data_IF_028558663854
#
_entry.id   IF_028558663854
#
_cell.length_a   1.000
_cell.length_b   1.000
_cell.length_c   1.000
_cell.angle_alpha   90.00
_cell.angle_beta   90.00
_cell.angle_gamma   90.00
#
_symmetry.space_group_name_H-M   'P 1'
#
loop_
_entity.id
_entity.type
_entity.pdbx_description
1 polymer ?
#
# COMPACT_ATOMS: atom_id res chain seq x y z
N UNK A 1 24.50 -0.19 14.01
CA UNK A 1 23.73 -0.08 12.89
C UNK A 1 22.71 -1.42 13.42
N UNK A 2 21.22 -1.51 13.50
CA UNK A 2 20.55 -2.39 14.04
C UNK A 2 20.80 -3.80 12.78
N UNK A 3 21.57 -5.12 13.11
CA UNK A 3 22.09 -5.94 12.10
C UNK A 3 20.54 -6.79 12.04
N UNK A 4 19.71 -6.62 11.63
CA UNK A 4 17.93 -6.98 11.90
C UNK A 4 17.82 -7.32 10.35
N UNK A 5 18.54 -7.15 9.33
CA UNK A 5 18.14 -7.60 7.69
C UNK A 5 19.44 -9.05 7.74
N UNK A 6 18.71 -9.62 7.35
CA UNK A 6 19.76 -10.65 6.47
C UNK A 6 19.84 -10.04 5.14
N UNK A 7 21.52 -10.82 4.71
CA UNK A 7 22.22 -10.44 3.33
C UNK A 7 20.97 -11.30 2.17
N UNK A 8 20.83 -11.21 1.04
CA UNK A 8 20.60 -11.78 0.22
C UNK A 8 21.02 -11.05 -1.32
N UNK A 9 21.53 -11.25 -1.81
CA UNK A 9 21.64 -10.75 -3.64
C UNK A 9 20.74 -10.09 -4.08
N UNK A 10 19.28 -10.56 -4.00
CA UNK A 10 18.47 -9.77 -4.89
C UNK A 10 17.68 -9.59 -4.00
N UNK A 11 17.37 -9.52 -2.39
CA UNK A 11 16.67 -9.27 -1.62
C UNK A 11 17.01 -8.41 0.01
N UNK A 12 16.15 -7.62 0.13
CA UNK A 12 15.99 -7.39 1.43
C UNK A 12 14.90 -7.84 2.48
N UNK A 13 15.73 -9.04 3.02
CA UNK A 13 15.04 -9.66 3.85
C UNK A 13 15.13 -8.87 5.59
N UNK A 14 13.50 -8.76 6.38
CA UNK A 14 13.54 -8.62 7.46
C UNK A 14 12.42 -10.29 8.06
N UNK A 15 13.28 -10.87 9.49
CA UNK A 15 12.78 -12.19 10.21
C UNK A 15 12.55 -11.37 11.24
N UNK A 16 11.49 -12.32 12.08
CA UNK A 16 10.63 -11.59 12.81
C UNK A 16 10.29 -10.61 13.01
N UNK A 17 9.28 -10.07 13.62
CA UNK A 17 8.71 -8.79 14.10
C UNK A 17 8.94 -7.95 15.29
N UNK A 18 9.67 -7.12 15.28
CA UNK A 18 9.91 -5.74 16.32
C UNK A 18 9.17 -4.69 15.79
N UNK A 19 7.74 -4.59 16.94
CA UNK A 19 7.14 -3.47 16.76
C UNK A 19 8.43 -1.86 16.62
N UNK A 20 9.53 -1.74 17.66
CA UNK A 20 10.46 -0.45 17.40
C UNK A 20 10.92 -0.47 15.80
N UNK A 21 11.24 -1.61 15.19
CA UNK A 21 12.22 -1.41 13.57
C UNK A 21 10.79 -1.07 13.07
N UNK A 22 9.72 -1.00 13.27
CA UNK A 22 8.21 -1.13 12.46
C UNK A 22 8.35 0.13 10.70
N UNK A 23 9.05 1.26 11.77
CA UNK A 23 9.03 2.75 11.23
C UNK A 23 9.96 2.88 10.32
N UNK A 24 11.24 1.76 10.60
CA UNK A 24 12.36 1.92 9.85
C UNK A 24 12.43 1.31 8.58
N UNK A 25 11.88 0.01 9.18
CA UNK A 25 11.54 -1.09 8.33
C UNK A 25 10.52 -0.20 6.94
N UNK A 26 9.52 0.45 7.24
CA UNK A 26 8.42 0.62 6.22
C UNK A 26 9.06 1.86 5.25
N UNK A 27 10.63 2.14 6.20
CA UNK A 27 10.94 2.92 4.91
C UNK A 27 11.99 1.99 4.14
N UNK A 28 12.85 1.15 4.51
CA UNK A 28 13.71 0.36 3.98
C UNK A 28 12.77 -0.48 2.89
N UNK A 29 11.39 -1.18 2.74
CA UNK A 29 11.27 -2.11 2.12
C UNK A 29 9.52 -0.80 1.43
N UNK A 30 10.29 0.31 1.36
CA UNK A 30 9.09 1.29 0.15
C UNK A 30 9.46 0.81 -1.03
N UNK A 31 8.08 0.81 -1.88
CA UNK A 31 8.12 0.59 -3.18
C UNK A 31 8.10 1.83 -3.47
N UNK A 32 8.52 2.10 -5.16
CA UNK A 32 7.57 3.38 -5.75
C UNK A 32 8.06 2.87 -7.69
N UNK A 33 7.13 4.03 -8.54
CA UNK A 33 7.78 3.30 -10.00
C UNK A 33 8.31 4.69 -10.55
N UNK A 34 8.35 5.98 -9.90
CA UNK A 34 8.66 7.10 -10.50
C UNK A 34 7.31 7.90 -10.66
N UNK A 35 6.43 7.52 -10.52
CA UNK A 35 5.05 8.00 -11.06
C UNK A 35 4.34 8.21 -9.58
N UNK A 36 4.74 7.48 -8.52
CA UNK A 36 3.94 6.81 -7.40
C UNK A 36 5.16 6.41 -6.38
N UNK A 37 4.93 6.32 -5.57
CA UNK A 37 5.82 5.53 -4.06
C UNK A 37 4.81 5.45 -3.13
N UNK A 38 5.41 4.62 -2.59
CA UNK A 38 4.34 3.45 -1.33
C UNK A 38 5.46 3.20 0.06
N UNK A 39 5.34 3.66 0.92
CA UNK A 39 6.06 3.15 2.31
C UNK A 39 5.80 1.71 2.77
N UNK A 40 6.21 0.95 3.09
CA UNK A 40 6.12 -0.17 3.48
C UNK A 40 5.13 -0.96 4.73
N UNK A 41 4.10 0.12 4.75
CA UNK A 41 3.18 0.56 5.56
C UNK A 41 2.04 -1.55 5.43
N UNK A 42 1.84 -1.72 6.77
CA UNK A 42 0.93 -2.92 6.41
C UNK A 42 -0.34 -2.55 5.90
N UNK A 43 -0.84 -3.64 5.26
CA UNK A 43 -2.16 -3.44 4.43
C UNK A 43 -3.36 -3.21 5.34
N UNK A 44 -3.14 -3.81 6.54
CA UNK A 44 -4.25 -3.95 7.78
C UNK A 44 -4.12 -2.92 8.60
N UNK A 45 -4.75 -2.90 10.04
CA UNK A 45 -4.49 -1.94 10.71
C UNK A 45 -3.50 -2.70 11.99
N UNK A 46 -2.70 -1.24 11.90
CA UNK A 46 -1.54 -1.23 13.09
C UNK A 46 -1.79 -0.15 13.60
N UNK A 47 -1.49 -0.11 15.19
CA UNK A 47 -1.63 0.91 16.09
C UNK A 47 -0.82 0.90 16.36
N UNK A 48 0.64 0.53 16.40
CA UNK A 48 1.91 0.77 16.92
C UNK A 48 2.44 2.14 16.22
N UNK A 49 3.70 2.17 16.74
CA UNK A 49 4.57 2.93 15.61
C UNK A 49 4.71 3.09 14.39
N UNK A 50 4.02 3.81 13.74
CA UNK A 50 3.85 3.78 11.92
C UNK A 50 4.35 5.32 11.43
N UNK A 51 4.55 5.25 10.16
CA UNK A 51 4.49 6.40 9.25
C UNK A 51 3.46 6.33 7.85
N UNK A 52 2.26 6.14 7.90
CA UNK A 52 1.77 6.17 6.69
C UNK A 52 2.14 7.15 5.80
N UNK A 53 2.57 6.46 4.32
CA UNK A 53 2.97 6.75 3.58
C UNK A 53 2.76 6.78 2.25
N UNK A 54 1.63 7.46 0.74
CA UNK A 54 1.49 7.66 -0.34
C UNK A 54 2.42 8.65 -1.08
N UNK A 55 2.78 8.80 -1.95
CA UNK A 55 2.85 9.69 -2.51
C UNK A 55 2.94 10.24 -4.30
N UNK A 56 2.39 11.03 -4.61
CA UNK A 56 2.44 11.03 -5.75
C UNK A 56 3.13 12.11 -6.72
N UNK A 57 4.07 11.45 -7.84
CA UNK A 57 4.85 12.11 -8.36
C UNK A 57 4.45 14.04 -8.79
N UNK A 58 5.29 15.12 -8.58
CA UNK A 58 5.11 16.24 -9.22
C UNK A 58 3.53 17.11 -7.83
N UNK A 59 3.06 16.63 -7.36
CA UNK A 59 2.00 16.67 -6.40
C UNK A 59 2.48 17.44 -4.84
N UNK A 60 2.56 18.42 -5.35
CA UNK A 60 3.11 19.46 -3.93
C UNK A 60 2.62 20.47 -3.35
N UNK A 61 2.68 20.67 -1.72
CA UNK A 61 1.87 21.87 -1.54
C UNK A 61 2.86 23.09 -1.13
N UNK A 62 2.68 24.03 -0.98
CA UNK A 62 3.58 25.39 -0.17
C UNK A 62 3.13 25.59 0.98
N UNK A 63 3.26 24.82 1.61
CA UNK A 63 3.22 25.25 3.40
C UNK A 63 4.06 25.99 3.75
N UNK A 64 3.40 27.16 4.28
CA UNK A 64 3.80 28.56 4.69
C UNK A 64 4.93 28.74 6.00
N UNK A 65 5.84 29.09 5.54
CA UNK A 65 7.32 28.91 6.20
C UNK A 65 7.61 29.20 7.59
N UNK A 66 7.40 28.43 8.83
CA UNK A 66 7.36 28.52 10.24
C UNK A 66 9.07 28.30 10.46
N UNK A 67 9.22 29.38 11.20
CA UNK A 67 10.39 29.54 11.92
C UNK A 67 10.70 30.34 12.78
N UNK A 68 11.11 30.21 14.29
CA UNK A 68 11.65 31.00 15.15
C UNK A 68 11.68 32.55 15.17
N UNK A 69 12.51 33.02 13.92
CA UNK A 69 12.74 34.18 13.76
C UNK A 69 12.86 34.78 12.32
N UNK A 70 12.43 35.50 11.63
CA UNK A 70 12.15 36.05 10.09
C UNK A 70 13.88 37.01 9.91
N UNK A 71 14.30 36.47 8.39
CA UNK A 71 15.06 36.64 7.97
C UNK A 71 15.09 37.15 6.71
N UNK A 72 15.61 38.39 6.19
CA UNK A 72 15.09 39.24 4.68
C UNK A 72 15.95 37.95 4.08
N UNK A 73 15.42 37.19 2.79
CA UNK A 73 15.72 36.55 2.06
C UNK A 73 14.95 35.06 2.32
N UNK A 74 14.20 34.89 3.75
CA UNK A 74 13.79 33.71 3.62
C UNK A 74 12.38 33.13 2.75
N UNK A 75 12.83 31.92 2.64
CA UNK A 75 11.26 31.65 1.06
C UNK A 75 9.99 31.70 2.01
N UNK A 76 8.60 32.47 1.54
CA UNK A 76 7.48 32.61 1.92
C UNK A 76 6.94 31.00 2.02
N UNK A 77 7.67 30.18 1.59
CA UNK A 77 6.77 28.50 1.91
C UNK A 77 8.08 27.57 1.99
N UNK A 78 7.72 26.42 2.38
CA UNK A 78 8.39 24.85 2.51
C UNK A 78 7.83 24.24 1.21
N UNK A 79 7.85 24.23 0.01
CA UNK A 79 7.11 23.04 -0.81
C UNK A 79 7.67 21.44 -0.45
N UNK A 80 6.45 20.91 -0.11
CA UNK A 80 6.42 19.23 0.68
C UNK A 80 5.45 18.45 -0.71
N UNK A 81 5.92 17.01 -1.04
CA UNK A 81 5.43 15.99 -1.15
C UNK A 81 4.43 15.62 -0.07
N UNK A 82 3.32 15.75 -0.89
CA UNK A 82 2.00 15.30 0.10
C UNK A 82 1.53 13.92 0.51
N UNK A 83 1.82 13.52 1.63
CA UNK A 83 1.06 12.34 1.74
C UNK A 83 -0.57 12.44 0.40
N UNK A 84 -0.75 11.24 -0.10
CA UNK A 84 -1.55 11.19 -0.83
C UNK A 84 -2.60 10.12 -0.15
N UNK A 85 -3.77 10.01 -1.15
CA UNK A 85 -5.08 8.96 -0.19
C UNK A 85 -4.00 7.29 0.07
N UNK A 86 -4.39 6.80 0.76
CA UNK A 86 -4.37 5.23 1.11
C UNK A 86 -4.94 4.55 0.01
N UNK A 87 -3.81 3.92 -0.38
CA UNK A 87 -4.48 3.05 -1.54
C UNK A 87 -4.32 1.29 -1.31
N UNK A 88 -3.81 0.88 -0.29
CA UNK A 88 -3.60 -0.11 0.03
C UNK A 88 -4.17 -0.70 1.01
N UNK A 89 -5.22 -0.20 1.90
CA UNK A 89 -5.74 -0.68 2.90
C UNK A 89 -6.60 -1.35 2.72
N UNK A 90 -6.59 -2.47 3.65
CA UNK A 90 -7.45 -3.75 3.71
C UNK A 90 -7.68 -4.17 5.35
N UNK A 91 -8.79 -3.53 5.46
CA UNK A 91 -9.55 -4.23 6.75
C UNK A 91 -9.47 -5.63 7.61
N UNK A 92 -9.28 -6.21 8.60
CA UNK A 92 -9.87 -7.44 8.47
C UNK A 92 -10.28 -7.31 10.41
N UNK A 93 -11.60 -8.44 10.29
CA UNK A 93 -11.85 -8.45 11.64
C UNK A 93 -12.47 -10.23 11.44
N UNK A 94 -11.76 -11.03 12.64
CA UNK A 94 -11.73 -12.20 12.92
C UNK A 94 -13.16 -12.42 13.79
N UNK A 95 -14.24 -12.86 13.85
CA UNK A 95 -14.99 -13.18 14.64
C UNK A 95 -15.17 -11.54 14.85
N UNK A 96 -15.33 -9.99 14.76
CA UNK A 96 -15.67 -8.67 15.75
C UNK A 96 -13.89 -8.97 16.03
N UNK A 97 -12.92 -9.56 16.31
CA UNK A 97 -11.80 -9.00 16.37
C UNK A 97 -11.14 -8.51 15.79
N UNK A 98 -10.81 -7.40 15.82
CA UNK A 98 -9.31 -6.41 14.65
C UNK A 98 -8.16 -7.39 14.37
N UNK A 99 -7.57 -7.74 13.32
CA UNK A 99 -6.37 -8.33 13.00
C UNK A 99 -5.49 -6.96 12.77
N UNK A 100 -4.51 -7.03 14.20
CA UNK A 100 -3.68 -5.83 14.11
C UNK A 100 -2.54 -6.43 14.77
N UNK A 101 -1.39 -6.37 14.31
CA UNK A 101 -0.16 -6.86 14.88
C UNK A 101 0.90 -6.12 16.19
N UNK A 102 -0.05 -4.82 16.28
CA UNK A 102 0.47 -4.35 17.54
C UNK A 102 -0.11 -5.21 18.60
N UNK A 103 -1.19 -5.72 18.59
CA UNK A 103 -1.85 -6.54 19.61
C UNK A 103 -2.03 -7.97 19.75
N UNK A 104 -1.68 -8.45 18.11
CA UNK A 104 -1.64 -9.93 18.46
C UNK A 104 -0.65 -10.48 18.57
N UNK A 105 -0.20 -11.68 19.40
CA UNK A 105 0.75 -12.48 19.23
C UNK A 105 1.13 -12.89 18.10
N UNK A 106 2.54 -12.55 17.78
CA UNK A 106 3.08 -12.81 16.60
C UNK A 106 4.06 -13.91 16.28
N UNK A 107 3.46 -15.07 16.24
CA UNK A 107 4.42 -16.13 16.14
C UNK A 107 5.33 -16.64 14.86
N UNK A 108 5.52 -15.83 13.28
CA UNK A 108 6.38 -15.80 12.66
C UNK A 108 5.58 -14.68 11.93
N UNK A 109 7.14 -13.95 11.45
CA UNK A 109 7.01 -12.80 10.55
C UNK A 109 7.93 -12.93 9.47
N UNK A 110 7.84 -12.54 8.26
CA UNK A 110 9.00 -12.39 7.23
C UNK A 110 8.82 -11.07 6.28
N UNK A 111 8.85 -10.35 5.91
CA UNK A 111 9.10 -9.15 4.96
C UNK A 111 10.59 -9.16 4.58
N UNK A 112 9.89 -9.07 2.75
CA UNK A 112 10.71 -9.66 1.79
C UNK A 112 10.52 -7.84 0.59
N UNK A 113 12.15 -7.37 0.04
CA UNK A 113 11.57 -6.56 -0.57
C UNK A 113 12.42 -7.55 -1.81
N UNK A 114 11.52 -8.19 -2.92
CA UNK A 114 12.83 -8.75 -4.03
C UNK A 114 13.13 -7.46 -5.05
N UNK A 115 14.32 -6.99 -4.90
CA UNK A 115 14.73 -6.22 -5.66
C UNK A 115 14.77 -6.35 -7.35
N UNK A 116 14.96 -7.52 -7.21
CA UNK A 116 14.77 -8.21 -9.14
C UNK A 116 13.68 -8.15 -9.77
N UNK A 117 12.62 -8.60 -9.06
CA UNK A 117 11.75 -8.49 -9.60
C UNK A 117 10.56 -7.32 -9.44
N UNK A 118 11.20 -6.56 -8.47
CA UNK A 118 10.37 -5.41 -7.58
C UNK A 118 9.04 -5.54 -7.35
N UNK A 119 9.03 -6.36 -6.32
CA UNK A 119 7.70 -6.31 -5.28
C UNK A 119 7.89 -6.18 -3.96
N UNK A 120 7.15 -6.49 -2.99
CA UNK A 120 6.90 -6.29 -1.38
C UNK A 120 6.22 -7.48 -1.07
N UNK A 121 7.11 -8.63 -0.57
CA UNK A 121 6.64 -10.04 0.20
C UNK A 121 6.40 -9.52 1.43
N UNK A 122 5.28 -10.04 2.07
CA UNK A 122 4.98 -10.04 3.62
C UNK A 122 4.26 -11.36 3.90
N UNK A 123 4.49 -12.44 4.95
CA UNK A 123 4.58 -13.60 5.76
C UNK A 123 3.95 -13.03 6.89
N UNK A 124 3.14 -13.75 7.51
CA UNK A 124 3.35 -14.12 9.25
C UNK A 124 2.26 -15.11 9.27
N UNK A 125 2.46 -15.76 10.57
CA UNK A 125 1.42 -16.35 11.53
C UNK A 125 1.21 -15.16 12.59
N UNK A 126 0.11 -14.84 13.03
CA UNK A 126 -0.57 -14.16 14.45
C UNK A 126 -1.52 -14.98 15.11
N UNK A 127 -2.04 -14.74 16.51
CA UNK A 127 -2.62 -15.36 17.36
C UNK A 127 -3.58 -13.89 17.42
N UNK A 128 -4.72 -13.98 17.64
CA UNK A 128 -5.16 -12.56 18.27
C UNK A 128 -5.62 -13.10 19.83
N UNK A 129 -5.85 -11.96 20.28
CA UNK A 129 -6.25 -11.78 22.02
C UNK A 129 -7.25 -12.81 21.95
N UNK A 130 -8.25 -13.00 21.52
CA UNK A 130 -9.64 -13.67 21.51
C UNK A 130 -8.85 -15.52 21.73
N UNK A 131 -7.31 -15.69 21.03
CA UNK A 131 -6.88 -16.97 20.77
C UNK A 131 -7.12 -17.55 18.97
N UNK A 132 -7.76 -16.54 18.16
CA UNK A 132 -7.65 -17.52 16.95
C UNK A 132 -6.03 -17.11 16.16
N UNK A 133 -5.86 -18.09 15.33
CA UNK A 133 -4.54 -18.05 14.95
C UNK A 133 -4.97 -18.05 13.29
N UNK A 134 -4.61 -16.73 12.74
CA UNK A 134 -4.14 -16.71 11.04
C UNK A 134 -2.61 -16.59 10.29
N UNK A 135 -2.74 -17.19 8.90
CA UNK A 135 -1.33 -17.13 8.74
C UNK A 135 -2.08 -16.25 7.45
N UNK A 136 -0.95 -14.85 7.01
CA UNK A 136 -1.06 -14.22 5.94
C UNK A 136 -0.17 -13.85 5.15
N UNK A 137 -0.51 -14.14 3.26
CA UNK A 137 0.37 -13.89 2.37
C UNK A 137 0.18 -12.64 2.09
N UNK A 138 1.09 -11.50 1.85
CA UNK A 138 0.66 -10.27 1.23
C UNK A 138 1.62 -10.32 0.10
N UNK A 139 1.41 -10.12 -1.11
CA UNK A 139 2.49 -9.32 -2.55
C UNK A 139 1.79 -8.52 -2.84
N UNK A 140 2.78 -7.50 -2.97
CA UNK A 140 2.19 -6.08 -3.52
C UNK A 140 3.38 -5.50 -4.50
N UNK A 141 2.90 -4.45 -5.29
CA UNK A 141 3.84 -3.82 -5.82
C UNK A 141 3.47 -2.48 -6.69
N UNK A 142 4.24 -1.31 -7.08
CA UNK A 142 3.78 -0.35 -7.52
C UNK A 142 3.90 -1.03 -9.06
N UNK A 143 3.31 -0.91 -10.34
CA UNK A 143 3.62 -1.60 -11.40
C UNK A 143 4.40 -0.05 -12.15
N UNK A 144 5.52 -1.23 -12.81
CA UNK A 144 6.57 -0.45 -13.89
C UNK A 144 6.06 -0.30 -14.92
N UNK A 145 5.20 -1.44 -15.25
CA UNK A 145 4.85 -1.74 -16.57
C UNK A 145 3.04 -0.62 -16.85
N UNK A 146 2.89 -0.41 -15.51
CA UNK A 146 1.62 0.39 -15.73
C UNK A 146 1.46 1.34 -15.06
N UNK A 147 2.04 2.35 -15.21
CA UNK A 147 3.03 3.02 -13.83
C UNK A 147 1.87 4.01 -12.94
N UNK A 148 1.19 3.65 -13.22
CA UNK A 148 -0.31 4.77 -12.49
C UNK A 148 -0.95 3.63 -11.34
N UNK A 149 -0.40 2.69 -11.56
CA UNK A 149 -1.05 1.56 -11.00
C UNK A 149 -0.52 0.62 -10.47
N UNK A 150 -1.40 -0.24 -8.57
CA UNK A 150 -0.69 -1.08 -8.13
C UNK A 150 -2.03 -1.98 -7.76
N UNK A 151 -1.04 -3.46 -7.15
CA UNK A 151 -1.49 -4.29 -7.28
C UNK A 151 -1.48 -4.96 -5.95
N UNK A 152 -2.42 -5.47 -5.28
CA UNK A 152 -1.77 -6.37 -3.73
C UNK A 152 -2.87 -7.74 -4.35
N UNK A 153 -1.93 -8.73 -3.85
CA UNK A 153 -2.47 -9.98 -3.79
C UNK A 153 -2.30 -10.67 -2.13
N UNK A 154 -3.52 -10.43 -1.12
CA UNK A 154 -3.79 -10.73 0.59
C UNK A 154 -4.17 -11.89 0.43
N UNK A 155 -3.93 -12.94 1.14
CA UNK A 155 -4.45 -14.48 1.36
C UNK A 155 -4.18 -14.19 2.80
N UNK A 156 -5.27 -14.81 3.63
CA UNK A 156 -5.03 -14.89 4.91
C UNK A 156 -5.94 -16.34 5.13
N UNK A 157 -5.32 -17.42 6.04
CA UNK A 157 -5.71 -18.90 6.02
C UNK A 157 -6.30 -19.21 7.96
N UNK A 158 -7.41 -19.22 8.01
CA UNK A 158 -7.61 -19.55 9.69
C UNK A 158 -7.04 -21.10 9.61
N UNK A 159 -6.32 -20.93 10.86
CA UNK A 159 -5.12 -21.97 11.36
C UNK A 159 -6.15 -23.02 12.00
N UNK A 160 -6.47 -22.40 13.64
CA UNK A 160 -7.58 -23.22 14.46
C UNK A 160 -8.76 -23.10 14.65
N UNK A 161 -9.69 -21.99 13.44
CA UNK A 161 -10.93 -22.13 13.51
C UNK A 161 -11.82 -22.33 12.29
N UNK A 162 -12.81 -22.49 12.75
CA UNK A 162 -14.24 -22.22 11.43
C UNK A 162 -14.50 -20.66 11.56
N UNK A 163 -15.11 -20.22 11.16
CA UNK A 163 -15.85 -18.53 11.25
C UNK A 163 -16.22 -17.70 10.22
N UNK A 164 -16.36 -16.80 10.44
CA UNK A 164 -16.57 -15.50 9.61
C UNK A 164 -15.54 -14.30 9.35
N UNK A 165 -14.95 -14.18 8.55
CA UNK A 165 -14.11 -12.71 7.96
C UNK A 165 -15.12 -11.76 7.73
N UNK A 166 -14.54 -10.91 7.93
CA UNK A 166 -14.73 -9.14 7.66
C UNK A 166 -13.85 -8.39 6.86
N UNK A 167 -13.62 -8.55 5.32
CA UNK A 167 -12.78 -8.23 5.03
C UNK A 167 -12.92 -6.70 4.46
N UNK A 168 -12.90 -5.63 4.25
CA UNK A 168 -13.35 -3.83 4.25
C UNK A 168 -11.78 -4.06 3.34
N UNK A 169 -11.62 -3.83 1.91
CA UNK A 169 -10.66 -2.92 1.27
C UNK A 169 -10.95 -1.71 1.38
N UNK A 170 -9.98 -0.66 0.99
CA UNK A 170 -10.88 0.73 1.74
C UNK A 170 -9.74 1.72 1.00
N UNK A 171 -10.43 3.08 0.19
CA UNK A 171 -9.21 3.92 -0.24
C UNK A 171 -9.63 5.21 1.46
N UNK A 172 -8.62 5.67 1.64
CA UNK A 172 -8.58 6.36 2.66
C UNK A 172 -7.66 7.79 2.48
N UNK A 173 -8.96 8.80 2.17
CA UNK A 173 -8.07 9.94 1.52
C UNK A 173 -8.32 11.28 2.51
N UNK A 174 -8.55 10.86 4.05
CA UNK A 174 -8.32 11.87 5.03
C UNK A 174 -7.54 12.04 5.88
N UNK A 175 -6.54 11.56 4.87
CA UNK A 175 -4.97 11.74 5.85
C UNK A 175 -4.18 13.03 5.95
N UNK A 176 -3.32 12.93 6.90
CA UNK A 176 -3.06 14.01 7.26
C UNK A 176 -1.35 13.82 7.05
N UNK A 177 -0.75 14.97 7.24
CA UNK A 177 1.25 15.28 7.33
C UNK A 177 1.39 15.02 8.33
N UNK A 178 2.75 14.55 8.40
CA UNK A 178 3.42 14.23 9.84
C UNK A 178 3.67 15.59 10.04
N UNK A 179 4.50 16.06 9.53
CA UNK A 179 5.01 17.23 9.06
C UNK A 179 4.73 18.48 8.83
N UNK A 180 3.50 18.30 8.73
CA UNK A 180 2.36 19.70 8.48
C UNK A 180 3.05 21.11 9.60
N UNK A 181 3.01 22.05 9.39
CA UNK A 181 3.86 23.46 10.08
C UNK A 181 2.81 23.88 11.28
N UNK A 182 1.16 23.83 10.18
CA UNK A 182 0.21 24.27 11.41
C UNK A 182 -1.10 23.26 11.44
N UNK A 183 -0.60 21.95 11.54
CA UNK A 183 -1.93 20.90 11.76
C UNK A 183 -2.82 20.57 10.45
N UNK A 184 -2.56 20.92 9.78
CA UNK A 184 -3.37 21.29 8.78
C UNK A 184 -3.58 20.27 7.58
N UNK A 185 -4.73 19.59 7.45
CA UNK A 185 -4.82 18.75 6.34
C UNK A 185 -4.82 19.34 5.07
N UNK A 186 -4.17 18.82 4.07
CA UNK A 186 -3.71 19.61 2.44
C UNK A 186 -5.16 19.24 1.55
N UNK A 187 -6.01 18.13 1.79
CA UNK A 187 -6.83 17.96 0.93
C UNK A 187 -8.19 18.16 0.91
N UNK A 188 -8.86 18.84 -0.08
CA UNK A 188 -10.57 18.38 -0.10
C UNK A 188 -11.47 17.99 -1.09
N UNK A 189 -12.02 17.15 -0.89
CA UNK A 189 -12.98 15.93 -1.41
C UNK A 189 -13.25 17.08 -2.29
N UNK A 190 -13.48 16.25 -3.90
CA UNK A 190 -13.81 17.03 -5.53
C UNK A 190 -15.10 16.05 -5.60
N UNK A 191 -15.28 14.50 -5.37
CA UNK A 191 -15.98 13.61 -5.98
C UNK A 191 -15.45 12.28 -5.29
N UNK A 192 -16.48 11.44 -5.04
CA UNK A 192 -16.41 10.38 -5.09
C UNK A 192 -17.59 8.85 -5.41
N UNK A 193 -17.06 7.81 -5.65
CA UNK A 193 -18.35 7.29 -6.67
C UNK A 193 -17.62 5.44 -5.90
N UNK A 194 -18.76 4.72 -5.02
CA UNK A 194 -18.56 3.65 -5.16
C UNK A 194 -19.49 2.59 -6.45
N UNK A 195 -18.98 1.44 -6.45
CA UNK A 195 -19.75 0.32 -6.92
C UNK A 195 -19.41 -1.01 -6.37
N UNK A 196 -20.08 -1.78 -6.89
CA UNK A 196 -20.00 -3.20 -6.46
C UNK A 196 -18.87 -4.01 -5.22
N UNK A 197 -18.04 -4.11 -6.31
CA UNK A 197 -16.35 -4.27 -6.05
C UNK A 197 -15.20 -3.25 -6.39
N UNK A 198 -15.80 -1.67 -5.87
CA UNK A 198 -14.74 -1.02 -6.04
C UNK A 198 -15.31 0.50 -5.66
N UNK A 199 -14.26 1.69 -6.14
CA UNK A 199 -14.57 2.74 -6.30
C UNK A 199 -13.71 3.99 -6.23
N UNK A 200 -14.15 5.33 -6.13
CA UNK A 200 -12.82 5.92 -6.24
C UNK A 200 -12.79 7.20 -4.90
N UNK A 201 -11.92 7.93 -4.48
CA UNK A 201 -12.16 9.14 -4.11
C UNK A 201 -11.16 10.25 -4.93
N UNK A 202 -11.56 11.53 -5.58
CA UNK A 202 -10.69 12.39 -6.41
C UNK A 202 -10.76 13.82 -5.12
N UNK A 203 -9.30 13.46 -4.88
CA UNK A 203 -9.15 14.97 -3.96
C UNK A 203 -8.47 16.23 -4.79
N UNK A 204 -8.60 17.31 -4.17
CA UNK A 204 -8.25 18.40 -4.80
C UNK A 204 -6.87 19.12 -3.32
N UNK A 205 -5.95 19.40 -3.28
CA UNK A 205 -4.85 20.43 -2.71
C UNK A 205 -5.24 21.84 -2.86
N UNK A 206 -5.31 22.12 -1.38
CA UNK A 206 -6.17 23.48 -1.21
C UNK A 206 -5.66 24.46 -1.64
N UNK A 207 -4.19 24.50 -1.67
CA UNK A 207 -3.81 26.08 -2.29
C UNK A 207 -3.05 25.59 -3.93
N UNK A 208 -2.74 24.75 -4.46
CA UNK A 208 -1.66 24.15 -5.49
C UNK A 208 -2.64 23.61 -6.84
N UNK A 209 -4.26 23.46 -5.93
CA UNK A 209 -5.29 22.99 -6.91
C UNK A 209 -4.54 21.71 -8.00
N UNK A 210 -3.94 20.72 -7.91
CA UNK A 210 -3.78 19.35 -8.33
C UNK A 210 -4.73 18.76 -7.60
N UNK A 211 -5.47 18.31 -8.42
CA UNK A 211 -6.25 17.33 -8.33
C UNK A 211 -5.78 15.53 -8.58
N UNK A 212 -5.82 14.84 -7.44
CA UNK A 212 -5.43 13.06 -7.47
C UNK A 212 -6.72 11.97 -7.75
N UNK A 213 -6.92 11.23 -8.57
CA UNK A 213 -7.97 10.45 -8.39
C UNK A 213 -7.53 9.14 -8.39
N UNK A 214 -7.48 8.94 -6.79
CA UNK A 214 -7.22 7.37 -6.32
C UNK A 214 -8.67 6.40 -6.20
N UNK A 215 -8.30 5.57 -6.89
CA UNK A 215 -9.66 3.96 -6.92
C UNK A 215 -9.08 2.13 -6.68
N UNK A 216 -9.46 1.88 -6.68
CA UNK A 216 -9.67 0.51 -6.09
C UNK A 216 -10.85 0.03 -7.01
N UNK A 217 -9.92 -1.78 -7.53
CA UNK A 217 -10.96 -2.71 -7.47
C UNK A 217 -10.42 -3.84 -7.17
N UNK A 218 -11.37 -4.44 -6.81
CA UNK A 218 -11.16 -6.01 -5.96
C UNK A 218 -11.45 -6.91 -6.43
N UNK A 219 -11.32 -8.51 -5.90
CA UNK A 219 -11.83 -9.50 -6.06
C UNK A 219 -11.40 -10.37 -4.76
N UNK A 220 -12.64 -11.64 -4.53
CA UNK A 220 -12.28 -12.96 -3.94
C UNK A 220 -12.41 -13.77 -3.98
N UNK A 221 -11.21 -14.55 -4.01
CA UNK A 221 -11.23 -15.92 -3.84
C UNK A 221 -11.29 -17.12 -2.78
N UNK A 222 -11.76 -18.16 -3.25
CA UNK A 222 -11.81 -19.00 -2.24
C UNK A 222 -11.85 -20.21 -2.98
N UNK A 223 -10.74 -21.28 -2.60
CA UNK A 223 -10.13 -22.11 -3.09
C UNK A 223 -9.52 -22.13 -4.44
N UNK A 224 -9.15 -21.18 -5.21
CA UNK A 224 -8.58 -20.36 -6.19
C UNK A 224 -9.56 -20.29 -7.43
N UNK A 225 -10.95 -19.93 -6.67
CA UNK A 225 -12.34 -19.27 -7.69
C UNK A 225 -12.69 -18.51 -7.05
N UNK A 226 -12.81 -17.05 -8.19
CA UNK A 226 -13.55 -15.92 -7.89
C UNK A 226 -15.18 -16.35 -7.51
N UNK A 227 -14.97 -15.90 -6.04
CA UNK A 227 -16.52 -16.02 -6.00
C UNK A 227 -16.83 -14.27 -5.77
N UNK A 228 -18.47 -14.41 -6.13
CA UNK A 228 -19.32 -13.35 -5.92
C UNK A 228 -19.82 -12.70 -4.40
N UNK A 229 -19.51 -12.54 -3.70
CA UNK A 229 -19.51 -12.14 -2.07
C UNK A 229 -20.86 -10.77 -1.90
N UNK A 230 -21.54 -11.01 -1.11
CA UNK A 230 -22.54 -9.89 -1.21
C UNK A 230 -21.22 -8.51 -0.20
N UNK A 231 -21.82 -7.55 -1.41
CA UNK A 231 -20.52 -6.20 -0.57
C UNK A 231 -21.82 -5.23 -0.57
N UNK A 232 -21.53 -4.29 1.16
CA UNK A 232 -21.87 -3.35 1.50
C UNK A 232 -21.14 -2.31 1.42
N UNK A 233 -21.36 -1.12 0.26
CA UNK A 233 -20.33 -0.40 0.34
C UNK A 233 -20.74 0.72 1.74
N UNK A 234 -19.55 1.24 1.93
CA UNK A 234 -19.02 2.53 3.33
C UNK A 234 -18.28 4.06 2.38
N UNK A 235 -19.22 4.93 3.06
CA UNK A 235 -19.17 6.09 2.09
C UNK A 235 -18.49 7.50 3.49
N UNK A 236 -17.83 7.61 3.54
CA UNK A 236 -17.26 8.77 4.70
C UNK A 236 -16.56 9.95 3.88
N UNK A 237 -16.49 11.12 4.60
CA UNK A 237 -16.04 12.19 3.85
C UNK A 237 -13.99 11.68 3.15
N UNK A 238 -14.24 11.74 2.01
CA UNK A 238 -12.65 11.23 2.08
C UNK A 238 -12.14 10.32 1.56
N UNK A 239 -13.39 8.89 1.81
CA UNK A 239 -13.33 7.72 2.80
C UNK A 239 -13.96 6.76 1.57
N UNK A 240 -14.10 6.01 0.96
CA UNK A 240 -14.75 4.69 0.43
C UNK A 240 -14.38 3.46 1.01
N UNK A 241 -15.20 1.90 1.10
CA UNK A 241 -15.08 1.03 1.42
C UNK A 241 -15.84 0.34 1.01
N UNK A 242 -15.41 -1.41 0.69
CA UNK A 242 -16.31 -2.21 0.83
C UNK A 242 -16.35 -3.17 1.88
N UNK A 243 -17.01 -3.34 2.30
CA UNK A 243 -17.10 -4.62 3.37
C UNK A 243 -18.00 -6.10 2.81
N UNK A 244 -17.14 -6.86 3.21
CA UNK A 244 -17.31 -8.33 2.57
C UNK A 244 -17.16 -8.88 3.84
N UNK A 245 -17.73 -9.87 4.17
CA UNK A 245 -18.45 -11.09 5.03
C UNK A 245 -18.38 -11.98 3.78
N UNK A 246 -17.49 -12.66 4.55
CA UNK A 246 -16.64 -14.61 4.36
C UNK A 246 -16.37 -15.23 4.98
N UNK A 247 -17.27 -16.56 4.83
CA UNK A 247 -17.47 -17.63 5.69
C UNK A 247 -16.19 -18.46 5.10
N UNK A 248 -15.40 -18.93 6.33
CA UNK A 248 -14.41 -19.69 6.62
C UNK A 248 -14.24 -20.88 6.94
N UNK A 249 -13.64 -21.78 6.31
CA UNK A 249 -13.09 -22.98 7.37
C UNK A 249 -12.00 -23.14 8.06
N UNK A 250 -11.05 -24.01 8.84
CA UNK A 250 -9.92 -24.05 9.13
C UNK A 250 -9.26 -24.24 7.88
N UNK A 251 -7.75 -24.01 7.79
CA UNK A 251 -6.91 -24.19 6.73
C UNK A 251 -7.71 -24.01 5.35
N UNK A 252 -8.30 -23.28 5.39
CA UNK A 252 -9.25 -22.84 3.63
C UNK A 252 -8.52 -21.19 3.54
N UNK A 253 -7.55 -21.38 2.28
CA UNK A 253 -7.27 -19.62 2.71
C UNK A 253 -8.52 -18.92 1.82
N UNK A 254 -8.20 -17.26 2.12
CA UNK A 254 -9.30 -16.85 1.19
C UNK A 254 -8.08 -15.59 0.78
N UNK A 255 -8.80 -15.43 -0.74
CA UNK A 255 -7.64 -14.41 -1.08
C UNK A 255 -8.47 -13.41 -1.79
N UNK A 256 -7.93 -12.06 -1.32
CA UNK A 256 -8.28 -10.28 -1.94
C UNK A 256 -6.88 -10.40 -2.87
N UNK A 257 -7.71 -10.13 -4.02
CA UNK A 257 -7.12 -9.38 -5.28
C UNK A 257 -7.72 -8.12 -5.00
N UNK A 258 -6.69 -6.92 -4.76
CA UNK A 258 -6.63 -5.39 -5.05
C UNK A 258 -5.94 -4.72 -5.72
N UNK A 259 -6.84 -4.38 -7.00
CA UNK A 259 -5.86 -3.32 -7.93
C UNK A 259 -6.61 -2.18 -7.54
N UNK A 260 -5.39 -1.52 -7.68
CA UNK A 260 -5.57 0.18 -7.86
C UNK A 260 -4.93 1.15 -8.50
N UNK A 261 -5.37 2.51 -8.79
CA UNK A 261 -4.75 3.59 -9.26
C UNK A 261 -5.13 4.79 -9.19
N UNK A 262 -3.92 5.79 -9.54
CA UNK A 262 -3.73 7.17 -9.13
C UNK A 262 -3.24 7.68 -10.34
N UNK A 263 -4.45 8.33 -10.48
CA UNK A 263 -4.05 9.56 -11.44
C UNK A 263 -4.61 10.60 -11.41
N UNK A 264 -3.33 12.03 -12.23
CA UNK A 264 -2.97 13.27 -11.37
C UNK A 264 -3.15 13.82 -12.50
N UNK A 265 -3.86 15.30 -12.17
CA UNK A 265 -4.02 16.11 -12.90
C UNK A 265 -3.02 16.87 -13.53
N UNK A 266 -1.27 16.22 -13.57
CA UNK A 266 -0.68 16.70 -13.90
C UNK A 266 -0.58 16.08 -15.13
N UNK A 267 -1.07 14.72 -15.74
CA UNK A 267 -0.86 13.71 -16.52
C UNK A 267 -2.44 13.91 -17.19
N UNK A 268 -3.68 14.08 -16.63
CA UNK A 268 -4.70 14.72 -17.50
C UNK A 268 -5.24 15.80 -17.14
N UNK A 269 -6.53 16.11 -17.62
CA UNK A 269 -7.43 17.22 -17.35
C UNK A 269 -8.42 16.74 -16.19
N UNK A 270 -8.02 17.82 -15.13
CA UNK A 270 -8.89 17.42 -13.21
C UNK A 270 -10.52 16.56 -13.94
N UNK A 271 -11.00 17.28 -14.71
CA UNK A 271 -12.56 16.79 -15.02
C UNK A 271 -12.73 15.44 -15.96
N UNK A 272 -11.64 15.34 -16.49
CA UNK A 272 -11.57 13.48 -17.24
C UNK A 272 -11.04 12.60 -16.32
N UNK A 273 -10.08 12.64 -15.32
CA UNK A 273 -9.62 11.98 -13.93
C UNK A 273 -10.55 10.33 -13.93
N UNK A 274 -11.94 11.21 -13.33
CA UNK A 274 -12.57 9.83 -12.69
C UNK A 274 -12.83 8.98 -14.03
N UNK A 275 -13.14 9.38 -15.19
CA UNK A 275 -13.65 8.47 -16.37
C UNK A 275 -12.14 7.43 -16.84
N UNK A 276 -10.97 8.23 -17.02
CA UNK A 276 -9.35 7.47 -17.39
C UNK A 276 -9.82 6.38 -16.04
N UNK A 277 -10.06 6.78 -14.90
CA UNK A 277 -9.38 6.35 -13.73
C UNK A 277 -10.40 4.76 -13.93
N UNK A 278 -11.44 4.84 -14.13
CA UNK A 278 -12.47 3.71 -14.05
C UNK A 278 -12.15 3.14 -15.28
N UNK A 279 -11.73 3.31 -16.53
CA UNK A 279 -11.13 2.31 -17.60
C UNK A 279 -9.71 1.62 -17.25
N UNK A 280 -8.68 2.36 -16.67
CA UNK A 280 -7.72 2.12 -15.82
C UNK A 280 -7.53 0.97 -15.51
N UNK A 281 -8.59 0.86 -14.07
CA UNK A 281 -9.36 0.01 -13.32
C UNK A 281 -9.73 -1.41 -14.12
N UNK A 282 -10.47 -0.98 -15.02
CA UNK A 282 -10.86 -2.40 -15.73
C UNK A 282 -10.01 -2.71 -16.50
N UNK A 283 -9.12 -2.11 -17.40
CA UNK A 283 -7.67 -2.97 -17.90
C UNK A 283 -6.93 -3.61 -17.02
N UNK A 284 -6.65 -3.09 -15.68
CA UNK A 284 -5.38 -3.74 -15.14
C UNK A 284 -6.53 -5.44 -14.16
N UNK A 285 -7.77 -5.13 -13.89
CA UNK A 285 -8.22 -5.85 -13.69
C UNK A 285 -8.74 -6.95 -14.04
N UNK A 286 -8.89 -7.00 -15.50
CA UNK A 286 -9.25 -7.62 -16.82
C UNK A 286 -7.66 -8.56 -16.61
N UNK A 287 -6.54 -7.91 -16.73
CA UNK A 287 -5.46 -8.25 -17.20
C UNK A 287 -5.21 -9.22 -15.90
N UNK A 288 -5.04 -8.78 -14.50
CA UNK A 288 -5.38 -9.56 -13.75
C UNK A 288 -4.09 -9.83 -13.47
N UNK A 289 -3.59 -10.14 -11.80
CA UNK A 289 -2.46 -10.02 -11.01
C UNK A 289 -1.46 -10.72 -11.57
N UNK A 290 -1.58 -11.90 -12.14
CA UNK A 290 -0.13 -12.67 -12.09
C UNK A 290 -0.01 -12.24 -13.45
N UNK A 291 0.00 -11.56 -14.39
CA UNK A 291 0.34 -10.98 -16.21
C UNK A 291 0.61 -9.69 -15.26
N UNK A 292 0.29 -9.12 -14.57
CA UNK A 292 0.52 -7.38 -14.03
C UNK A 292 2.12 -7.56 -12.85
N UNK A 293 2.21 -8.86 -12.67
CA UNK A 293 3.33 -9.50 -11.75
C UNK A 293 4.57 -9.76 -12.55
N UNK A 294 4.49 -10.10 -13.66
CA UNK A 294 4.93 -11.07 -14.89
C UNK A 294 5.63 -9.49 -15.77
N UNK A 295 5.02 -8.72 -15.75
CA UNK A 295 5.38 -7.86 -16.57
C UNK A 295 5.89 -6.46 -16.05
N UNK A 296 5.76 -6.35 -14.30
CA UNK A 296 6.57 -5.66 -13.13
C UNK A 296 8.21 -6.70 -13.22
N UNK A 297 7.93 -7.62 -13.37
CA UNK A 297 9.61 -8.39 -13.45
C UNK A 297 10.31 -8.13 -14.45
N UNK A 298 9.20 -8.56 -15.79
CA UNK A 298 9.90 -8.03 -16.90
C UNK A 298 10.76 -6.44 -17.39
N UNK A 299 10.23 -5.61 -16.62
CA UNK A 299 10.29 -4.12 -16.93
C UNK A 299 11.35 -4.03 -16.03
N UNK A 300 11.51 -4.67 -14.63
CA UNK A 300 12.75 -4.43 -13.71
C UNK A 300 13.72 -5.07 -14.23
N UNK A 301 13.75 -6.77 -14.94
CA UNK A 301 14.87 -7.53 -15.53
C UNK A 301 15.65 -6.60 -16.77
N UNK A 302 14.62 -5.55 -17.74
CA UNK A 302 15.61 -4.52 -18.44
C UNK A 302 16.25 -3.34 -17.66
N UNK A 303 15.53 -2.84 -16.55
CA UNK A 303 16.30 -2.13 -15.76
C UNK A 303 18.09 -2.73 -15.63
N UNK A 304 17.61 -3.89 -15.00
CA UNK A 304 18.73 -4.37 -14.02
C UNK A 304 19.63 -4.67 -15.01
N UNK A 305 19.37 -5.06 -16.63
CA UNK A 305 20.38 -5.56 -17.44
C UNK A 305 21.51 -3.90 -17.93
N UNK A 306 20.85 -2.88 -17.80
CA UNK A 306 21.73 -1.57 -18.18
C UNK A 306 22.29 -1.19 -16.76
N UNK A 307 22.08 -1.43 -15.23
CA UNK A 307 22.68 -0.57 -14.31
C UNK A 307 22.98 -1.88 -13.04
N UNK A 308 22.82 -2.89 -13.52
CA UNK A 308 23.40 -3.50 -12.01
C UNK A 308 24.75 -3.48 -12.45
N UNK A 309 25.51 -3.95 -10.60
CA UNK A 309 26.81 -3.79 -10.59
C UNK A 309 27.25 -4.89 -9.81
N UNK A 310 27.41 -6.13 -10.27
CA UNK A 310 28.46 -6.76 -9.92
C UNK A 310 29.89 -7.06 -9.00
N UNK A 311 29.62 -7.50 -7.66
CA UNK A 311 30.31 -7.54 -7.11
C UNK A 311 30.84 -8.91 -6.38
N UNK A 312 32.08 -9.35 -6.70
CA UNK A 312 32.38 -10.45 -6.30
C UNK A 312 32.90 -10.33 -4.92
N UNK A 313 32.95 -11.33 -3.77
CA UNK A 313 33.77 -11.46 -2.90
C UNK A 313 33.53 -11.07 -1.56
N UNK A 314 33.05 -10.33 -1.43
CA UNK A 314 32.16 -10.23 0.17
C UNK A 314 30.78 -9.72 0.43
N UNK A 315 30.28 -11.20 0.65
CA UNK A 315 28.31 -10.94 1.54
C UNK A 315 28.63 -9.74 2.59
N UNK A 316 29.16 -9.20 3.23
CA UNK A 316 29.56 -7.92 4.12
C UNK A 316 29.44 -6.39 3.26
N UNK A 317 29.93 -6.71 1.91
CA UNK A 317 29.64 -4.80 1.70
C UNK A 317 28.37 -4.21 1.97
N UNK A 318 28.64 -3.11 2.05
CA UNK A 318 27.22 -1.99 2.30
C UNK A 318 25.85 -2.14 1.92
N UNK A 319 25.24 -2.95 2.54
CA UNK A 319 23.51 -3.04 2.24
C UNK A 319 23.33 -2.17 1.31
N UNK A 320 23.06 -2.19 -0.17
CA UNK A 320 22.73 -1.27 -0.68
C UNK A 320 23.03 -1.72 -2.64
N UNK A 321 23.83 -2.70 -2.77
CA UNK A 321 24.31 -3.59 -4.14
C UNK A 321 23.73 -4.67 -4.01
N UNK A 322 23.29 -5.50 -5.50
CA UNK A 322 22.56 -6.70 -5.30
C UNK A 322 24.37 -7.25 -5.30
N UNK A 323 24.39 -8.42 -5.11
CA UNK A 323 25.70 -9.05 -5.02
C UNK A 323 25.80 -10.21 -5.86
#
# INVERSE_FOLDING_TARGET
MKDYIEVDEWRIIEQGFNPHHNKVSESIFSLGNGRMGQRANFEEAYSGETLQGNYIAGVYYPDKTRVGWWKNGYPEYFAKVLNAANWIGIDILIDGEQLDLAKCEVISFRRELNMKAGYLKRNFTAKTVNGKQVEVESIRFCSMADDETGAIKYSITPLNFDGTLIITPFIDGDIANKDSNYDEKFWDEVKKETWVNGGYVQLRTKKTGFEVATGMQFSILQRGKTTSPITQPIEKEKYIAAKVEVPVTKGQSITLIKYAANLSSQNYKAAELAGNLKQTLSQISEKGFETMLAEQAGTWAKKWEHNDIIIEGDAGGPAGYPF
#
